data_IF_124076515370
#
_entry.id   IF_124076515370
#
_cell.length_a   1.000
_cell.length_b   1.000
_cell.length_c   1.000
_cell.angle_alpha   90.00
_cell.angle_beta   90.00
_cell.angle_gamma   90.00
#
_symmetry.space_group_name_H-M   'P 1'
#
loop_
_entity.id
_entity.type
_entity.pdbx_description
1 polymer ?
#
# COMPACT_ATOMS: atom_id res chain seq x y z
N UNK A 1 19.35 -27.57 -13.75
CA UNK A 1 18.83 -26.13 -14.24
C UNK A 1 20.39 -25.37 -14.79
N UNK A 2 19.66 -24.61 -15.69
CA UNK A 2 20.59 -23.61 -16.43
C UNK A 2 19.98 -21.87 -16.24
N UNK A 3 21.13 -21.00 -15.77
CA UNK A 3 20.51 -19.75 -15.07
C UNK A 3 21.88 -18.82 -15.28
N UNK A 4 20.88 -17.85 -15.62
CA UNK A 4 21.86 -16.43 -15.90
C UNK A 4 22.06 -15.23 -15.32
N UNK A 5 23.11 -15.24 -14.24
CA UNK A 5 22.92 -14.07 -13.32
C UNK A 5 23.33 -12.60 -13.97
N UNK A 6 22.13 -11.54 -13.17
CA UNK A 6 21.85 -10.35 -13.59
C UNK A 6 23.29 -9.33 -13.46
N UNK A 7 24.20 -9.40 -12.42
CA UNK A 7 24.83 -9.16 -12.18
C UNK A 7 26.08 -9.38 -13.16
N UNK A 8 26.46 -10.40 -13.57
CA UNK A 8 28.17 -10.74 -13.80
C UNK A 8 27.52 -11.00 -15.54
N UNK A 9 26.59 -11.13 -15.96
CA UNK A 9 25.50 -11.93 -17.53
C UNK A 9 26.60 -13.30 -17.86
N UNK A 10 27.33 -13.97 -16.75
CA UNK A 10 27.62 -15.48 -16.96
C UNK A 10 26.37 -16.15 -17.22
N UNK A 11 26.50 -17.48 -17.23
CA UNK A 11 25.68 -18.78 -17.35
C UNK A 11 26.07 -19.24 -16.77
N UNK A 12 25.47 -20.00 -15.88
CA UNK A 12 25.84 -21.12 -15.14
C UNK A 12 24.72 -21.86 -14.91
N UNK A 13 25.27 -23.31 -13.83
CA UNK A 13 24.56 -24.77 -13.91
C UNK A 13 24.46 -24.88 -12.69
N UNK A 14 23.70 -25.21 -12.31
CA UNK A 14 23.01 -25.67 -10.92
C UNK A 14 21.92 -26.98 -10.63
N UNK A 15 22.09 -28.21 -9.81
CA UNK A 15 21.77 -29.24 -9.96
C UNK A 15 20.75 -28.79 -8.83
N UNK A 16 19.64 -28.77 -8.94
CA UNK A 16 18.37 -28.38 -8.40
C UNK A 16 17.68 -29.57 -7.32
N UNK A 17 18.50 -31.26 -7.50
CA UNK A 17 17.73 -32.20 -6.77
C UNK A 17 18.69 -32.29 -5.42
N UNK A 18 19.34 -31.34 -5.24
CA UNK A 18 20.05 -30.73 -3.71
C UNK A 18 20.12 -29.48 -3.74
N UNK A 19 19.83 -28.41 -2.89
CA UNK A 19 19.47 -27.18 -2.56
C UNK A 19 19.89 -27.18 -1.39
N UNK A 20 21.10 -26.11 -1.39
CA UNK A 20 21.63 -25.34 0.02
C UNK A 20 21.55 -24.00 0.13
N UNK A 21 21.52 -23.45 1.01
CA UNK A 21 21.56 -22.35 1.36
C UNK A 21 22.67 -21.27 0.77
N UNK A 22 24.03 -22.15 0.51
CA UNK A 22 24.85 -21.77 -0.07
C UNK A 22 24.83 -21.21 -1.42
N UNK A 23 23.80 -22.21 -2.05
CA UNK A 23 23.29 -22.21 -3.40
C UNK A 23 22.28 -20.85 -4.45
N UNK A 24 22.24 -20.30 -2.97
CA UNK A 24 21.18 -19.13 -3.18
C UNK A 24 22.05 -18.17 -4.16
N UNK A 25 23.31 -18.04 -4.55
CA UNK A 25 24.23 -17.30 -4.71
C UNK A 25 24.96 -17.92 -6.39
N UNK A 26 24.71 -16.65 -6.80
CA UNK A 26 25.83 -16.93 -8.21
C UNK A 26 27.20 -17.48 -7.90
N UNK A 27 27.53 -18.30 -8.64
CA UNK A 27 29.36 -19.08 -8.11
C UNK A 27 29.85 -17.91 -8.79
N UNK A 28 29.93 -17.07 -9.47
CA UNK A 28 30.93 -16.09 -10.24
C UNK A 28 30.95 -14.51 -9.09
N UNK A 29 29.87 -13.89 -8.81
CA UNK A 29 29.98 -12.35 -8.20
C UNK A 29 29.29 -12.29 -6.85
N UNK A 30 28.33 -14.03 -6.14
CA UNK A 30 27.83 -13.53 -4.93
C UNK A 30 26.96 -12.78 -4.70
N UNK A 31 25.74 -12.71 -6.40
CA UNK A 31 24.69 -12.10 -6.48
C UNK A 31 23.80 -13.33 -5.78
N UNK A 32 22.78 -12.79 -4.95
CA UNK A 32 21.46 -13.62 -4.32
C UNK A 32 20.78 -13.78 -5.29
N UNK A 33 20.06 -15.04 -5.85
CA UNK A 33 19.09 -14.58 -7.32
C UNK A 33 18.05 -15.60 -6.83
N UNK A 34 17.77 -15.97 -5.43
CA UNK A 34 16.25 -15.90 -4.91
C UNK A 34 15.77 -15.09 -4.27
N UNK A 35 14.69 -14.35 -4.79
CA UNK A 35 13.94 -13.10 -4.22
C UNK A 35 12.64 -13.79 -3.27
N UNK A 36 12.25 -13.03 -2.73
CA UNK A 36 11.35 -13.48 -1.68
C UNK A 36 10.29 -13.11 -2.45
N UNK A 37 9.20 -13.83 -2.39
CA UNK A 37 7.63 -13.71 -3.69
C UNK A 37 7.25 -12.31 -2.54
N UNK A 38 6.85 -11.82 -3.58
CA UNK A 38 6.13 -10.24 -2.88
C UNK A 38 4.79 -10.55 -2.75
N UNK A 39 4.20 -10.58 -1.26
CA UNK A 39 2.38 -10.70 -1.51
C UNK A 39 2.15 -9.70 -1.69
N UNK A 40 0.15 -9.70 -1.95
CA UNK A 40 -0.03 -8.32 -2.13
C UNK A 40 -0.34 -7.96 -0.90
N UNK A 41 -0.14 -6.90 -0.40
CA UNK A 41 -0.87 -5.85 1.16
C UNK A 41 -1.81 -5.60 0.86
N UNK A 42 -2.88 -5.61 1.59
CA UNK A 42 -3.69 -4.96 1.19
C UNK A 42 -4.02 -3.54 1.96
N UNK A 43 -3.82 -2.46 0.92
CA UNK A 43 -3.77 -1.36 0.46
C UNK A 43 -5.29 -0.86 0.76
N UNK A 44 -5.48 -0.14 1.75
CA UNK A 44 -7.11 0.46 1.87
C UNK A 44 -7.06 2.04 0.27
N UNK A 45 -7.32 1.86 -0.65
CA UNK A 45 -6.90 3.18 -1.59
C UNK A 45 -8.35 4.01 -1.54
N UNK A 46 -8.23 5.32 -1.35
CA UNK A 46 -9.36 5.99 -1.03
C UNK A 46 -9.40 6.95 -2.16
N UNK A 47 -10.06 6.37 -3.47
CA UNK A 47 -10.69 7.28 -4.44
C UNK A 47 -11.45 8.42 -3.86
N UNK A 48 -10.52 9.31 -4.55
CA UNK A 48 -11.32 10.78 -4.50
C UNK A 48 -11.79 11.47 -6.00
N UNK A 49 -12.62 11.75 -6.67
CA UNK A 49 -13.06 12.25 -7.47
C UNK A 49 -12.69 14.19 -7.67
N UNK A 50 -12.90 14.40 -8.92
CA UNK A 50 -12.10 15.77 -9.13
C UNK A 50 -12.95 16.87 -7.85
N UNK A 51 -11.82 16.99 -7.22
CA UNK A 51 -12.18 18.42 -5.68
C UNK A 51 -12.78 19.08 -6.43
N UNK A 52 -13.22 19.91 -7.28
CA UNK A 52 -14.53 20.82 -7.74
C UNK A 52 -15.99 20.33 -7.72
N UNK A 53 -16.09 19.11 -7.72
CA UNK A 53 -17.02 18.58 -7.75
C UNK A 53 -17.79 17.79 -6.57
N UNK A 54 -16.72 17.16 -5.98
CA UNK A 54 -16.85 16.82 -4.96
C UNK A 54 -16.13 17.25 -3.62
N UNK A 55 -15.99 17.90 -3.01
CA UNK A 55 -14.99 18.31 -2.09
C UNK A 55 -15.19 18.38 -0.58
N UNK A 56 -15.70 16.99 -0.49
CA UNK A 56 -15.65 16.63 0.86
C UNK A 56 -14.47 15.61 1.33
N UNK A 57 -13.81 15.52 0.61
CA UNK A 57 -12.25 14.70 0.99
C UNK A 57 -11.47 15.98 1.33
N UNK A 58 -11.47 17.17 1.07
CA UNK A 58 -10.10 18.13 1.15
C UNK A 58 -11.38 18.34 2.46
N UNK A 59 -10.33 19.24 3.98
CA UNK A 59 -10.43 20.06 5.02
C UNK A 59 -10.73 21.24 4.70
N UNK A 60 -11.41 21.99 5.36
CA UNK A 60 -11.59 23.51 4.80
C UNK A 60 -11.18 23.89 6.53
N UNK A 61 -9.91 24.64 7.03
CA UNK A 61 -9.58 25.37 8.07
C UNK A 61 -10.58 26.71 8.22
N UNK A 62 -11.62 27.47 7.44
CA UNK A 62 -11.86 28.18 7.67
C UNK A 62 -13.45 28.13 8.62
N UNK A 63 -13.88 26.35 8.09
CA UNK A 63 -15.42 26.34 8.61
C UNK A 63 -15.36 25.98 10.20
N UNK A 64 -15.58 26.58 11.23
CA UNK A 64 -15.83 25.47 12.20
C UNK A 64 -16.19 24.83 12.53
N UNK A 65 -15.11 23.65 13.34
CA UNK A 65 -15.23 22.09 13.43
C UNK A 65 -16.47 21.84 14.20
N UNK A 66 -17.39 21.27 13.30
CA UNK A 66 -18.66 21.03 14.24
C UNK A 66 -18.64 20.16 15.48
N UNK A 67 -18.41 21.03 16.64
CA UNK A 67 -17.66 20.14 17.82
C UNK A 67 -18.51 19.23 18.35
N UNK A 68 -18.91 17.67 17.90
CA UNK A 68 -20.38 16.78 17.96
C UNK A 68 -20.13 16.70 19.55
N UNK A 69 -21.47 17.86 19.80
CA UNK A 69 -21.87 17.71 21.67
C UNK A 69 -22.67 16.43 21.60
N UNK A 70 -21.56 15.65 22.67
CA UNK A 70 -21.81 14.44 23.10
C UNK A 70 -23.72 13.89 23.39
N UNK A 71 -24.47 14.85 23.22
CA UNK A 71 -25.84 14.87 23.84
C UNK A 71 -26.62 15.04 22.74
N UNK A 72 -27.71 14.50 22.54
CA UNK A 72 -29.40 14.68 21.73
C UNK A 72 -29.99 15.77 22.38
N UNK A 73 -29.96 16.49 23.46
CA UNK A 73 -30.39 17.67 23.45
C UNK A 73 -29.81 18.79 23.53
N UNK A 74 -28.81 18.89 23.06
CA UNK A 74 -28.09 20.11 22.60
C UNK A 74 -27.81 20.11 20.95
N UNK A 75 -28.76 19.75 19.90
CA UNK A 75 -28.71 19.91 18.32
C UNK A 75 -29.18 21.41 18.33
N UNK A 76 -28.21 22.36 17.43
CA UNK A 76 -28.63 23.09 17.37
C UNK A 76 -29.75 23.72 15.71
N UNK A 77 -31.08 24.22 15.75
CA UNK A 77 -31.66 24.06 14.50
C UNK A 77 -31.17 23.55 13.20
N UNK A 78 -30.12 23.99 13.03
CA UNK A 78 -29.40 23.54 11.92
C UNK A 78 -28.68 22.27 11.60
N UNK A 79 -28.10 22.19 12.72
CA UNK A 79 -27.86 20.55 13.04
C UNK A 79 -28.79 19.04 12.36
N UNK A 80 -29.98 19.62 13.21
CA UNK A 80 -31.37 18.77 12.67
C UNK A 80 -32.11 18.83 11.14
N UNK A 81 -32.00 20.17 10.77
CA UNK A 81 -32.25 20.05 9.33
C UNK A 81 -31.36 18.99 8.01
N UNK A 82 -30.04 19.22 8.37
CA UNK A 82 -29.19 18.53 7.91
C UNK A 82 -29.12 16.72 7.91
N UNK A 83 -29.51 16.21 9.03
CA UNK A 83 -30.26 15.07 9.53
C UNK A 83 -31.44 14.70 8.66
N UNK A 84 -32.37 15.04 9.01
CA UNK A 84 -33.70 14.95 8.12
C UNK A 84 -34.15 14.79 6.90
N UNK A 85 -33.21 15.83 5.79
CA UNK A 85 -32.87 16.05 4.78
C UNK A 85 -33.79 16.82 4.14
#
# INVERSE_FOLDING_TARGET
MVFMCKKCKKAFRKDMSNYEESDEFCPHCDNHYVIEAKTPQAVLGVEGEDARVDARMIKDDRVKPVQHARSAFLIDDDDLADRIG
#
